data_IF_271284505264
#
_entry.id   IF_271284505264
#
_cell.length_a   1.000
_cell.length_b   1.000
_cell.length_c   1.000
_cell.angle_alpha   90.00
_cell.angle_beta   90.00
_cell.angle_gamma   90.00
#
_symmetry.space_group_name_H-M   'P 1'
#
loop_
_entity.id
_entity.type
_entity.pdbx_description
1 polymer ?
#
# COMPACT_ATOMS: atom_id res chain seq x y z
N UNK A 1 6.64 17.08 -22.75
CA UNK A 1 6.89 16.46 -21.52
C UNK A 1 5.90 17.47 -20.23
N UNK A 2 6.62 19.11 -20.34
CA UNK A 2 5.95 20.09 -19.66
C UNK A 2 4.52 20.31 -19.88
N UNK A 3 3.72 20.20 -20.93
CA UNK A 3 2.04 20.71 -21.40
C UNK A 3 1.57 18.99 -20.77
N UNK A 4 2.70 17.61 -21.13
CA UNK A 4 1.76 16.83 -20.18
C UNK A 4 1.57 16.96 -18.82
N UNK A 5 2.70 16.72 -18.33
CA UNK A 5 2.86 17.49 -16.75
C UNK A 5 1.53 18.42 -16.48
N UNK A 6 1.08 19.08 -17.29
CA UNK A 6 0.36 20.49 -16.85
C UNK A 6 -0.69 20.04 -16.82
N UNK A 7 -1.22 19.37 -18.04
CA UNK A 7 -2.82 18.45 -18.36
C UNK A 7 -2.63 17.80 -17.33
N UNK A 8 -1.88 16.66 -16.93
CA UNK A 8 -2.25 15.80 -15.68
C UNK A 8 -2.56 16.39 -14.74
N UNK A 9 -1.46 17.48 -13.93
CA UNK A 9 -1.79 18.22 -12.67
C UNK A 9 -2.86 19.37 -12.62
N UNK A 10 -3.87 19.24 -14.00
CA UNK A 10 -5.07 20.54 -13.92
C UNK A 10 -6.67 19.52 -13.76
N UNK A 11 -6.03 18.11 -13.83
CA UNK A 11 -6.79 17.31 -13.54
C UNK A 11 -6.94 16.77 -12.17
N UNK A 12 -6.22 16.35 -11.72
CA UNK A 12 -5.99 16.33 -10.46
C UNK A 12 -7.19 16.75 -9.03
N UNK A 13 -7.29 17.74 -9.33
CA UNK A 13 -8.47 18.77 -7.95
C UNK A 13 -9.30 18.21 -8.82
N UNK A 14 -9.88 18.01 -9.91
CA UNK A 14 -11.02 17.53 -10.50
C UNK A 14 -11.48 15.77 -10.12
N UNK A 15 -10.24 15.23 -10.15
CA UNK A 15 -10.21 13.72 -10.02
C UNK A 15 -10.68 13.38 -8.48
N UNK A 16 -9.73 14.48 -6.78
CA UNK A 16 -9.57 14.45 -5.53
C UNK A 16 -10.82 15.08 -5.38
N UNK A 17 -11.48 16.12 -6.10
CA UNK A 17 -13.43 16.15 -5.91
C UNK A 17 -13.89 14.76 -5.97
N UNK A 18 -13.74 14.35 -6.79
CA UNK A 18 -14.88 13.41 -7.76
C UNK A 18 -14.35 11.85 -6.33
N UNK A 19 -13.21 11.65 -6.43
CA UNK A 19 -13.38 10.76 -5.20
C UNK A 19 -13.30 11.19 -3.60
N UNK A 20 -13.35 12.15 -3.39
CA UNK A 20 -13.64 12.93 -1.82
C UNK A 20 -14.85 12.55 -1.46
N UNK A 21 -15.99 12.72 -2.76
CA UNK A 21 -17.40 12.79 -2.86
C UNK A 21 -17.89 11.24 -2.60
N UNK A 22 -16.86 10.14 -3.51
CA UNK A 22 -17.06 8.42 -3.21
C UNK A 22 -16.73 7.88 -2.25
N UNK A 23 -15.34 8.34 -1.79
CA UNK A 23 -15.25 8.46 -0.31
C UNK A 23 -16.56 8.52 0.74
N UNK A 24 -16.57 9.74 0.92
CA UNK A 24 -17.90 9.75 1.48
C UNK A 24 -18.72 9.49 1.83
N UNK A 25 -19.36 8.95 0.46
CA UNK A 25 -20.94 7.96 0.12
C UNK A 25 -20.46 6.61 0.75
N UNK A 26 -19.07 6.17 0.55
CA UNK A 26 -18.75 4.88 0.85
C UNK A 26 -18.95 4.75 2.48
N UNK A 27 -18.45 5.63 3.18
CA UNK A 27 -18.04 5.35 4.63
C UNK A 27 -19.47 5.75 5.12
N UNK A 28 -20.14 6.52 4.71
CA UNK A 28 -21.92 6.76 5.02
C UNK A 28 -22.86 5.46 4.58
N UNK A 29 -22.61 4.53 3.96
CA UNK A 29 -23.01 3.28 3.33
C UNK A 29 -23.52 2.71 4.35
N UNK A 30 -22.87 2.39 5.14
CA UNK A 30 -22.75 1.70 6.42
C UNK A 30 -24.29 1.44 6.67
N UNK A 31 -25.05 0.87 7.20
CA UNK A 31 -26.57 1.42 8.36
C UNK A 31 -25.99 1.76 9.47
N UNK A 32 -26.23 2.65 10.50
CA UNK A 32 -25.95 3.36 11.27
C UNK A 32 -25.21 4.43 11.43
N UNK A 33 -24.47 4.49 12.55
CA UNK A 33 -23.42 6.46 12.76
C UNK A 33 -22.55 5.70 13.92
N UNK A 34 -21.59 6.26 13.92
CA UNK A 34 -20.27 6.33 15.13
C UNK A 34 -21.02 6.01 16.39
N UNK A 35 -22.05 7.14 16.86
CA UNK A 35 -22.93 6.66 18.41
C UNK A 35 -23.99 5.74 18.00
N UNK A 36 -24.31 5.13 16.96
CA UNK A 36 -25.01 3.93 16.65
C UNK A 36 -24.35 2.56 17.41
N UNK A 37 -23.19 2.58 16.88
CA UNK A 37 -21.92 1.52 17.42
C UNK A 37 -21.56 1.58 18.75
N UNK A 38 -21.32 3.14 19.02
CA UNK A 38 -20.90 2.99 20.29
C UNK A 38 -21.72 3.00 21.67
N UNK A 39 -22.87 3.07 21.56
CA UNK A 39 -24.15 2.35 22.26
C UNK A 39 -24.23 1.32 22.57
N UNK A 40 -24.09 0.60 20.98
CA UNK A 40 -24.22 -1.01 21.12
C UNK A 40 -23.01 -1.32 21.77
N UNK A 41 -21.88 -0.97 22.25
CA UNK A 41 -20.63 -1.59 22.68
C UNK A 41 -20.76 -1.16 24.18
N UNK A 42 -21.66 0.50 24.73
CA UNK A 42 -21.74 0.01 25.99
C UNK A 42 -22.78 -0.62 26.71
N UNK A 43 -23.84 -0.35 25.45
CA UNK A 43 -24.93 -1.96 26.22
C UNK A 43 -24.47 -3.04 26.23
N UNK A 44 -23.49 -3.56 25.60
CA UNK A 44 -22.75 -5.41 25.61
C UNK A 44 -22.01 -5.32 27.14
N UNK A 45 -21.46 -3.53 27.51
CA UNK A 45 -20.11 -3.59 28.66
C UNK A 45 -21.08 -3.50 29.74
N UNK A 46 -22.83 -3.57 29.72
CA UNK A 46 -23.52 -3.58 30.93
C UNK A 46 -23.85 -1.80 30.93
N UNK A 47 -23.87 -0.96 30.38
CA UNK A 47 -23.55 0.27 30.75
C UNK A 47 -24.71 1.46 29.71
N UNK A 48 -25.56 1.96 30.08
CA UNK A 48 -26.61 3.02 29.31
C UNK A 48 -26.22 4.30 29.55
N UNK A 49 -26.73 4.86 28.63
CA UNK A 49 -26.54 6.20 28.22
C UNK A 49 -27.93 6.61 27.89
N UNK A 50 -28.48 7.97 28.42
CA UNK A 50 -29.45 8.36 28.64
C UNK A 50 -29.83 9.84 27.13
N UNK A 51 -31.37 9.41 26.97
CA UNK A 51 -31.51 9.94 25.09
C UNK A 51 -30.86 11.24 25.31
N UNK A 52 -30.96 11.69 26.43
CA UNK A 52 -30.46 13.78 26.32
C UNK A 52 -28.91 13.73 25.55
N UNK A 53 -28.01 12.86 26.56
CA UNK A 53 -26.72 12.65 25.96
C UNK A 53 -26.19 12.48 24.92
N UNK A 54 -27.35 11.35 24.28
CA UNK A 54 -27.05 10.80 22.53
C UNK A 54 -27.34 11.86 22.32
N UNK A 55 -28.30 12.83 22.16
CA UNK A 55 -28.91 13.52 21.44
C UNK A 55 -27.89 15.15 21.28
N UNK A 56 -27.25 15.23 22.06
CA UNK A 56 -26.39 16.14 22.44
C UNK A 56 -24.75 15.69 21.94
N UNK A 57 -24.85 14.78 21.94
CA UNK A 57 -23.25 13.63 21.46
C UNK A 57 -23.55 13.92 19.71
N UNK A 58 -24.89 14.08 19.09
CA UNK A 58 -25.01 13.61 17.74
C UNK A 58 -25.77 15.31 17.18
N UNK A 59 -25.38 16.50 17.87
CA UNK A 59 -25.52 17.42 17.69
C UNK A 59 -24.00 18.02 17.56
N UNK A 60 -23.43 17.20 18.82
CA UNK A 60 -21.91 17.56 18.88
C UNK A 60 -20.72 17.46 17.72
N UNK A 61 -21.52 16.45 16.94
CA UNK A 61 -20.90 16.00 16.01
C UNK A 61 -21.21 15.99 14.62
N UNK A 62 -22.51 16.90 14.36
CA UNK A 62 -23.19 17.18 13.40
C UNK A 62 -23.53 15.62 12.55
N UNK A 63 -23.68 14.71 12.97
CA UNK A 63 -24.46 13.70 12.58
C UNK A 63 -25.99 13.73 12.34
N UNK A 64 -26.54 14.91 12.93
CA UNK A 64 -28.00 15.37 13.20
C UNK A 64 -28.09 15.42 11.36
N UNK A 65 -27.22 16.16 11.24
CA UNK A 65 -27.41 16.98 9.61
C UNK A 65 -27.42 16.11 8.39
N UNK A 66 -28.18 16.87 7.29
CA UNK A 66 -27.65 16.48 5.76
C UNK A 66 -26.65 15.90 5.60
N UNK A 67 -26.27 14.87 4.64
CA UNK A 67 -25.51 14.33 4.32
C UNK A 67 -24.61 14.84 3.50
N UNK A 68 -25.33 15.71 2.89
CA UNK A 68 -24.62 17.21 1.58
C UNK A 68 -24.04 17.86 2.98
N UNK A 69 -24.56 18.32 3.98
CA UNK A 69 -24.17 19.71 5.13
C UNK A 69 -22.78 18.88 5.47
N UNK A 70 -22.75 17.86 5.74
CA UNK A 70 -21.30 16.63 6.77
C UNK A 70 -20.15 17.00 5.75
N UNK A 71 -20.38 16.78 4.20
CA UNK A 71 -19.45 16.68 3.39
C UNK A 71 -18.49 17.80 2.91
N UNK A 72 -19.63 19.09 3.28
CA UNK A 72 -19.22 19.99 2.71
C UNK A 72 -18.16 20.65 3.91
N UNK A 73 -18.94 20.31 5.14
CA UNK A 73 -18.36 20.66 6.64
C UNK A 73 -16.69 19.84 6.26
N UNK A 74 -16.75 18.77 6.39
CA UNK A 74 -15.36 17.78 6.74
C UNK A 74 -14.54 18.31 5.67
N UNK A 75 -14.95 18.38 4.25
CA UNK A 75 -13.98 18.84 3.21
C UNK A 75 -13.71 20.36 3.49
N UNK A 76 -14.59 21.13 3.56
CA UNK A 76 -14.11 22.91 3.96
C UNK A 76 -12.59 22.19 5.03
N UNK A 77 -13.26 21.85 6.01
CA UNK A 77 -11.97 21.77 7.40
C UNK A 77 -10.76 20.98 6.95
N UNK A 78 -10.69 19.54 5.80
CA UNK A 78 -9.38 19.32 5.22
C UNK A 78 -9.13 20.28 4.30
N UNK A 79 -9.73 21.22 3.62
CA UNK A 79 -8.55 22.41 3.10
C UNK A 79 -8.42 23.13 3.19
N UNK A 80 -8.75 23.51 4.96
CA UNK A 80 -7.91 24.50 6.04
C UNK A 80 -6.79 23.90 6.36
N UNK A 81 -6.59 22.31 5.95
CA UNK A 81 -5.76 21.95 6.89
C UNK A 81 -5.90 21.41 8.63
N UNK A 82 -7.21 21.31 8.73
CA UNK A 82 -8.03 20.97 10.08
C UNK A 82 -8.43 19.33 9.63
N UNK A 83 -7.94 18.48 10.22
CA UNK A 83 -8.18 16.79 9.69
C UNK A 83 -9.53 16.45 10.52
N UNK A 84 -9.39 17.26 11.95
CA UNK A 84 -10.45 17.23 13.00
C UNK A 84 -10.15 15.84 13.94
N UNK A 85 -10.65 15.42 14.63
CA UNK A 85 -11.11 14.43 15.96
C UNK A 85 -10.99 13.48 15.70
N UNK A 86 -10.42 12.26 15.66
CA UNK A 86 -11.20 11.14 15.70
C UNK A 86 -12.34 10.68 16.69
N UNK A 87 -13.35 10.13 16.27
CA UNK A 87 -15.00 9.63 17.60
C UNK A 87 -14.29 8.81 18.18
N UNK A 88 -13.50 7.48 17.76
CA UNK A 88 -13.62 6.56 18.49
C UNK A 88 -11.92 6.40 19.45
N UNK A 89 -11.09 7.30 18.73
CA UNK A 89 -9.84 7.65 19.58
C UNK A 89 -10.03 8.80 20.27
N UNK A 90 -10.97 9.97 20.23
CA UNK A 90 -10.59 10.92 21.03
C UNK A 90 -9.43 11.76 20.80
N UNK A 91 -8.75 11.45 19.37
CA UNK A 91 -7.62 12.58 19.61
C UNK A 91 -7.86 13.32 18.17
N UNK A 92 -6.54 14.20 18.03
CA UNK A 92 -6.56 14.81 16.40
C UNK A 92 -6.43 13.48 15.36
N UNK A 93 -6.53 14.08 14.66
CA UNK A 93 -6.18 12.73 13.53
C UNK A 93 -4.67 12.87 13.07
N UNK A 94 -4.60 14.13 12.73
CA UNK A 94 -3.11 14.54 12.44
C UNK A 94 -1.79 13.98 13.48
N UNK A 95 -2.23 13.66 14.46
CA UNK A 95 -1.26 12.98 15.29
C UNK A 95 -1.40 11.64 15.20
N UNK A 96 -2.49 10.85 14.83
CA UNK A 96 -2.92 9.67 14.91
C UNK A 96 -2.12 9.08 13.67
N UNK A 97 -2.74 9.82 12.38
CA UNK A 97 -1.73 9.46 10.88
C UNK A 97 -0.47 9.70 11.35
N UNK A 98 0.35 10.64 11.98
CA UNK A 98 1.83 11.14 12.32
C UNK A 98 2.38 9.91 13.19
N UNK A 99 1.95 9.40 14.18
CA UNK A 99 2.81 8.34 14.71
C UNK A 99 2.70 7.29 13.98
N UNK A 100 2.23 6.44 13.05
CA UNK A 100 1.97 5.29 12.14
C UNK A 100 2.40 5.65 10.72
N UNK A 101 2.79 7.01 10.63
CA UNK A 101 3.18 7.20 8.85
C UNK A 101 4.35 6.72 8.91
N UNK A 102 5.45 6.75 9.56
CA UNK A 102 6.97 6.50 9.44
C UNK A 102 7.15 5.30 9.34
N UNK A 103 6.60 4.22 10.38
CA UNK A 103 6.23 2.99 10.38
C UNK A 103 5.39 2.48 9.12
N UNK A 104 4.52 2.81 8.93
CA UNK A 104 3.72 2.69 7.17
C UNK A 104 4.67 2.87 6.11
N UNK A 105 5.44 3.77 6.20
CA UNK A 105 6.13 3.91 4.67
C UNK A 105 7.51 2.93 5.03
N UNK A 106 7.81 3.12 5.95
CA UNK A 106 9.34 2.07 6.17
C UNK A 106 8.95 0.57 5.98
N UNK A 107 7.74 -0.06 6.25
CA UNK A 107 7.33 -1.08 5.78
C UNK A 107 6.83 -1.45 4.55
N UNK A 108 6.05 -0.59 4.16
CA UNK A 108 5.96 -0.37 2.47
C UNK A 108 7.42 -0.28 1.45
N UNK A 109 7.91 1.01 1.66
CA UNK A 109 9.18 0.70 1.54
C UNK A 109 9.75 -0.34 1.18
N UNK A 110 9.93 -0.76 2.15
CA UNK A 110 11.08 -2.64 2.35
C UNK A 110 10.21 -3.29 1.70
N UNK A 111 9.27 -3.42 1.79
CA UNK A 111 8.03 -4.62 1.00
C UNK A 111 8.57 -4.50 -0.64
N UNK A 112 8.29 -2.92 -1.09
CA UNK A 112 8.30 -2.47 -2.08
C UNK A 112 9.84 -3.00 -2.87
N UNK A 113 10.82 -2.15 -2.37
CA UNK A 113 12.56 -2.42 -2.39
C UNK A 113 12.87 -4.36 -2.68
N UNK A 114 12.50 -4.73 -1.57
CA UNK A 114 12.39 -6.20 -1.26
C UNK A 114 11.72 -7.09 -2.63
N UNK A 115 10.98 -6.48 -3.04
CA UNK A 115 9.98 -7.18 -4.46
C UNK A 115 10.78 -6.99 -5.37
N UNK A 116 10.82 -5.43 -5.90
CA UNK A 116 11.70 -5.47 -7.08
C UNK A 116 12.79 -6.13 -7.04
N UNK A 117 13.59 -5.79 -6.09
CA UNK A 117 15.40 -6.48 -5.89
C UNK A 117 15.39 -8.21 -6.20
N UNK A 118 14.38 -8.37 -5.72
CA UNK A 118 14.37 -9.85 -6.04
C UNK A 118 13.37 -10.32 -7.26
N UNK A 119 12.29 -9.48 -7.65
CA UNK A 119 11.64 -10.05 -8.48
C UNK A 119 12.55 -10.04 -9.85
N UNK A 120 13.11 -8.76 -10.37
CA UNK A 120 13.67 -8.34 -11.33
C UNK A 120 14.58 -9.41 -11.65
N UNK A 121 15.28 -9.66 -10.91
CA UNK A 121 16.27 -10.68 -11.03
C UNK A 121 16.45 -12.29 -11.25
N UNK A 122 15.29 -12.61 -10.90
CA UNK A 122 14.53 -13.96 -10.99
C UNK A 122 13.81 -13.94 -12.08
N UNK A 123 13.53 -12.81 -12.64
CA UNK A 123 12.22 -12.98 -14.18
C UNK A 123 13.73 -12.81 -14.95
N UNK A 124 14.49 -11.90 -14.97
CA UNK A 124 15.73 -12.32 -15.96
C UNK A 124 16.32 -13.51 -16.11
N UNK A 125 16.97 -14.37 -15.13
CA UNK A 125 17.10 -15.76 -14.92
C UNK A 125 16.58 -16.30 -15.36
N UNK A 126 15.03 -16.57 -15.42
CA UNK A 126 14.11 -17.55 -15.90
C UNK A 126 13.98 -17.32 -17.16
N UNK A 127 14.08 -16.14 -17.33
CA UNK A 127 13.97 -15.51 -18.97
C UNK A 127 15.03 -15.91 -19.79
N UNK A 128 16.44 -15.61 -19.82
CA UNK A 128 17.52 -15.98 -20.40
C UNK A 128 18.28 -17.80 -20.30
N UNK A 129 17.19 -18.59 -19.08
CA UNK A 129 17.90 -19.57 -19.09
C UNK A 129 16.17 -20.41 -18.97
N UNK A 130 15.50 -19.97 -19.89
CA UNK A 130 14.36 -21.04 -19.94
C UNK A 130 14.45 -22.41 -20.30
N UNK A 131 13.56 -23.11 -19.10
CA UNK A 131 13.29 -24.82 -19.23
C UNK A 131 14.60 -25.11 -18.13
N UNK A 132 15.63 -24.33 -17.89
CA UNK A 132 16.68 -25.51 -16.94
C UNK A 132 15.95 -25.26 -15.20
N UNK A 133 16.62 -25.97 -14.49
CA UNK A 133 16.24 -26.54 -13.25
C UNK A 133 15.80 -25.36 -12.15
N UNK A 134 16.70 -24.36 -12.60
CA UNK A 134 16.44 -22.88 -11.96
C UNK A 134 15.18 -22.56 -12.25
N UNK A 135 14.69 -22.46 -13.46
CA UNK A 135 13.27 -21.60 -14.28
C UNK A 135 12.11 -22.48 -13.55
N UNK A 136 12.32 -23.49 -13.61
CA UNK A 136 11.27 -24.62 -12.77
C UNK A 136 11.12 -24.39 -11.50
N UNK A 137 12.24 -23.92 -10.20
CA UNK A 137 12.36 -24.00 -9.18
C UNK A 137 11.27 -22.72 -9.45
N UNK A 138 12.12 -21.72 -9.71
CA UNK A 138 11.72 -20.45 -9.41
C UNK A 138 10.01 -20.06 -9.58
N UNK A 139 9.82 -21.04 -11.26
CA UNK A 139 8.46 -20.95 -11.17
C UNK A 139 6.93 -21.56 -10.61
N UNK A 140 7.54 -22.83 -9.71
CA UNK A 140 7.22 -23.47 -9.05
C UNK A 140 6.88 -22.53 -7.39
N UNK A 141 8.00 -22.04 -7.10
CA UNK A 141 8.18 -21.52 -6.13
C UNK A 141 7.17 -20.28 -6.08
N UNK A 142 7.13 -19.38 -7.36
CA UNK A 142 6.30 -18.06 -7.45
C UNK A 142 5.13 -18.68 -8.00
N UNK A 143 4.66 -19.81 -8.24
CA UNK A 143 3.01 -20.24 -8.49
C UNK A 143 2.63 -20.79 -6.49
N UNK A 144 3.40 -21.49 -5.52
CA UNK A 144 3.23 -21.27 -4.36
C UNK A 144 2.75 -19.46 -3.88
N UNK A 145 3.75 -18.97 -3.93
CA UNK A 145 3.70 -17.75 -3.33
C UNK A 145 2.10 -17.17 -3.32
N UNK A 146 1.84 -17.33 -4.71
CA UNK A 146 0.63 -16.76 -5.40
C UNK A 146 -0.54 -17.42 -4.97
N UNK A 147 -0.48 -18.80 -4.42
CA UNK A 147 -1.61 -19.53 -4.22
C UNK A 147 -1.86 -19.50 -2.80
N UNK A 148 -1.08 -19.19 -2.17
CA UNK A 148 -0.68 -18.88 -0.59
C UNK A 148 -1.42 -17.82 -0.25
N UNK A 149 -2.69 -17.52 0.81
CA UNK A 149 -2.72 -16.45 1.38
C UNK A 149 -1.64 -15.94 2.18
N UNK A 150 -1.67 -14.49 2.26
CA UNK A 150 -0.36 -13.60 2.50
C UNK A 150 -0.40 -14.23 4.06
N UNK A 151 -1.81 -13.69 4.61
CA UNK A 151 -2.09 -13.46 6.58
C UNK A 151 -1.53 -15.21 6.80
N UNK A 152 -2.28 -16.40 6.09
CA UNK A 152 -1.55 -17.62 6.45
C UNK A 152 -0.43 -18.15 6.51
N UNK A 153 0.70 -17.37 5.50
CA UNK A 153 2.05 -17.36 5.32
C UNK A 153 2.26 -16.73 6.77
N UNK A 154 1.91 -15.69 7.22
CA UNK A 154 2.11 -14.99 8.71
C UNK A 154 1.82 -15.63 10.06
N UNK A 155 1.09 -16.41 9.81
CA UNK A 155 0.25 -17.45 10.82
C UNK A 155 1.23 -18.47 11.29
N UNK A 156 1.47 -19.12 9.95
CA UNK A 156 2.43 -20.58 9.65
C UNK A 156 3.93 -19.72 10.37
N UNK A 157 3.98 -18.37 9.84
CA UNK A 157 5.82 -18.26 10.41
C UNK A 157 5.60 -18.37 11.83
N UNK A 158 4.65 -17.39 12.24
CA UNK A 158 4.32 -17.05 13.47
C UNK A 158 4.07 -18.30 14.89
N UNK A 159 4.08 -19.23 14.17
CA UNK A 159 3.69 -20.73 14.75
C UNK A 159 5.00 -21.31 14.76
N UNK A 160 5.75 -21.44 13.97
CA UNK A 160 7.10 -21.86 13.48
C UNK A 160 8.07 -21.48 14.75
N UNK A 161 7.96 -19.84 14.90
CA UNK A 161 8.55 -19.52 15.80
C UNK A 161 8.52 -19.44 16.82
N UNK A 162 7.71 -19.50 16.95
CA UNK A 162 6.62 -19.29 18.82
C UNK A 162 7.00 -20.89 19.28
N UNK A 163 6.75 -22.01 18.42
CA UNK A 163 6.73 -23.60 18.49
C UNK A 163 8.33 -24.14 19.25
N UNK A 164 9.00 -23.60 18.13
CA UNK A 164 10.33 -24.16 17.66
C UNK A 164 11.70 -22.94 18.34
N UNK A 165 11.43 -22.14 18.56
CA UNK A 165 12.46 -20.49 19.28
C UNK A 165 11.59 -20.55 20.34
N UNK A 166 10.35 -20.16 20.53
CA UNK A 166 10.18 -19.75 21.77
C UNK A 166 9.84 -18.41 21.29
N UNK A 167 9.74 -17.89 20.22
CA UNK A 167 9.99 -15.74 20.01
C UNK A 167 8.37 -15.77 19.73
N UNK A 168 8.41 -14.97 19.90
CA UNK A 168 6.91 -13.97 19.41
C UNK A 168 7.26 -13.09 18.24
N UNK A 169 6.90 -13.37 17.26
CA UNK A 169 7.50 -12.35 16.11
C UNK A 169 6.24 -11.11 15.97
N UNK A 170 5.46 -10.83 16.39
CA UNK A 170 4.65 -9.92 16.34
C UNK A 170 5.25 -8.62 16.97
N UNK A 171 4.29 -7.47 16.15
CA UNK A 171 4.49 -5.78 16.09
C UNK A 171 6.29 -5.42 15.34
N UNK A 172 6.49 -4.21 15.56
CA UNK A 172 7.86 -4.11 14.93
C UNK A 172 8.93 -3.49 15.86
N UNK A 173 8.44 -4.03 17.06
CA UNK A 173 9.58 -3.33 18.03
C UNK A 173 9.80 -4.15 19.71
N UNK A 174 10.66 -4.79 20.12
CA UNK A 174 10.89 -5.42 21.42
C UNK A 174 9.94 -4.03 22.76
N UNK A 175 9.41 -5.16 23.58
CA UNK A 175 8.76 -4.27 24.32
C UNK A 175 9.35 -3.34 25.15
N UNK A 176 10.46 -2.92 25.50
CA UNK A 176 11.33 -2.13 25.40
C UNK A 176 11.27 -0.56 24.73
N UNK A 177 10.98 -1.17 23.74
CA UNK A 177 11.55 0.19 22.35
C UNK A 177 9.83 0.61 21.66
N UNK A 178 8.92 -0.43 22.20
CA UNK A 178 7.66 0.15 21.88
C UNK A 178 7.07 1.95 22.24
N UNK A 179 7.30 2.42 23.30
CA UNK A 179 7.24 3.60 23.47
C UNK A 179 8.06 4.32 23.87
N UNK A 180 9.10 4.10 23.72
CA UNK A 180 11.15 4.44 23.73
C UNK A 180 11.34 6.17 23.04
N UNK A 181 11.60 7.14 23.19
CA UNK A 181 12.05 8.01 22.11
C UNK A 181 12.69 7.36 21.09
N UNK A 182 12.97 7.71 20.27
CA UNK A 182 13.86 7.34 18.86
C UNK A 182 15.14 7.93 19.26
N UNK A 183 16.01 6.70 18.98
CA UNK A 183 17.09 6.63 18.95
C UNK A 183 17.68 5.70 18.19
N UNK A 184 19.40 5.68 17.74
CA UNK A 184 19.85 4.37 16.92
C UNK A 184 19.36 3.25 17.39
N UNK A 185 19.18 2.82 18.44
CA UNK A 185 19.02 1.77 19.20
C UNK A 185 17.44 1.03 18.79
N UNK A 186 17.03 2.10 18.93
CA UNK A 186 15.42 1.58 18.76
C UNK A 186 15.25 1.42 17.12
N UNK A 187 16.33 2.59 16.42
CA UNK A 187 15.84 1.64 14.83
C UNK A 187 16.45 0.48 14.44
N UNK A 188 17.52 0.27 15.30
CA UNK A 188 18.24 -1.37 14.70
C UNK A 188 17.11 -2.04 15.42
N UNK A 189 16.33 -2.33 16.33
CA UNK A 189 15.90 -2.75 16.87
C UNK A 189 14.45 -3.05 16.19
N UNK A 190 13.89 -1.93 15.28
CA UNK A 190 12.96 -1.70 14.39
C UNK A 190 13.20 -2.55 13.03
N UNK A 191 14.51 -2.33 12.72
CA UNK A 191 15.08 -3.27 11.24
C UNK A 191 15.16 -4.98 11.41
N UNK A 192 15.29 -4.52 12.82
CA UNK A 192 15.50 -6.74 13.18
C UNK A 192 13.96 -7.48 13.23
N UNK A 193 12.94 -6.08 13.32
CA UNK A 193 11.69 -6.70 13.83
C UNK A 193 11.27 -6.60 11.77
N UNK A 194 11.49 -5.80 11.26
CA UNK A 194 10.52 -4.87 10.19
C UNK A 194 11.19 -6.20 9.18
N UNK A 195 12.06 -6.95 8.96
CA UNK A 195 12.30 -7.87 7.79
C UNK A 195 11.37 -9.04 7.40
N UNK A 196 10.92 -9.62 8.38
CA UNK A 196 10.16 -10.48 8.78
C UNK A 196 8.62 -9.95 7.96
N UNK A 197 7.55 -9.12 8.34
CA UNK A 197 6.83 -8.54 7.41
C UNK A 197 6.83 -8.39 6.29
N UNK A 198 7.82 -7.46 6.25
CA UNK A 198 8.92 -7.29 4.62
C UNK A 198 8.37 -8.15 3.75
N UNK A 199 8.74 -9.19 4.21
CA UNK A 199 9.50 -10.81 3.56
C UNK A 199 8.18 -11.37 3.35
N UNK A 200 7.16 -11.47 4.11
CA UNK A 200 5.75 -11.98 4.16
C UNK A 200 5.20 -11.12 3.13
N UNK A 201 4.85 -9.87 3.06
CA UNK A 201 4.07 -8.90 2.30
C UNK A 201 4.53 -8.47 1.09
N UNK A 202 5.89 -9.06 0.58
CA UNK A 202 6.54 -8.96 -0.49
C UNK A 202 6.81 -10.23 -1.30
N UNK A 203 6.16 -11.67 -0.66
CA UNK A 203 6.02 -12.56 -1.48
C UNK A 203 5.27 -12.88 -2.59
N UNK A 204 3.83 -12.43 -2.43
CA UNK A 204 3.14 -12.76 -3.54
C UNK A 204 3.46 -11.31 -4.47
N UNK A 205 3.62 -10.46 -4.14
CA UNK A 205 4.52 -8.97 -5.11
C UNK A 205 5.66 -9.58 -5.78
N UNK A 206 6.04 -10.42 -5.51
CA UNK A 206 7.88 -11.17 -6.15
C UNK A 206 7.36 -11.98 -6.82
N UNK A 207 6.71 -13.09 -6.48
CA UNK A 207 5.86 -13.73 -7.68
C UNK A 207 5.20 -13.45 -8.65
N UNK A 208 4.16 -12.42 -8.60
CA UNK A 208 3.14 -11.95 -9.70
C UNK A 208 4.40 -11.15 -10.57
N UNK A 209 5.62 -10.19 -9.82
CA UNK A 209 6.84 -9.06 -10.42
C UNK A 209 7.75 -10.03 -11.16
N UNK A 210 8.14 -11.21 -10.91
CA UNK A 210 8.76 -12.04 -11.31
C UNK A 210 8.77 -12.57 -12.80
N UNK A 211 7.16 -13.08 -12.80
CA UNK A 211 6.66 -13.99 -14.09
C UNK A 211 6.06 -12.84 -14.82
N UNK A 212 5.70 -11.47 -14.63
CA UNK A 212 6.06 -10.05 -15.59
C UNK A 212 6.73 -10.37 -16.36
N UNK A 213 8.00 -10.49 -15.32
CA UNK A 213 9.34 -9.84 -15.98
C UNK A 213 9.90 -11.10 -16.78
N UNK A 214 9.87 -12.26 -16.54
CA UNK A 214 9.88 -13.12 -17.40
C UNK A 214 9.08 -13.50 -18.75
N UNK A 215 7.82 -12.88 -18.57
CA UNK A 215 7.29 -13.11 -19.97
C UNK A 215 7.78 -11.78 -20.93
N UNK A 216 7.61 -10.88 -20.41
CA UNK A 216 8.43 -9.69 -21.10
C UNK A 216 9.68 -9.54 -22.05
N UNK A 217 10.31 -10.39 -21.08
CA UNK A 217 11.59 -10.50 -21.22
C UNK A 217 11.59 -11.72 -22.64
N UNK A 218 11.12 -12.98 -22.64
CA UNK A 218 10.91 -13.89 -23.59
C UNK A 218 10.63 -13.53 -24.68
N UNK A 219 9.59 -12.39 -24.65
CA UNK A 219 8.61 -11.71 -25.77
C UNK A 219 9.78 -10.88 -26.40
N UNK A 220 10.43 -9.95 -25.99
CA UNK A 220 11.74 -9.35 -26.27
C UNK A 220 13.04 -9.80 -26.79
N UNK A 221 13.43 -11.10 -26.24
CA UNK A 221 14.21 -11.74 -26.89
C UNK A 221 14.02 -12.74 -27.93
N UNK A 222 12.96 -12.35 -28.83
CA UNK A 222 12.70 -13.23 -29.87
C UNK A 222 12.48 -12.20 -30.66
N UNK A 223 12.94 -11.20 -30.48
CA UNK A 223 12.66 -9.43 -31.46
C UNK A 223 14.04 -9.52 -32.54
N UNK A 224 13.68 -9.04 -33.82
CA UNK A 224 14.56 -9.11 -35.01
C UNK A 224 15.65 -8.46 -34.60
N UNK A 225 15.51 -7.34 -33.94
CA UNK A 225 16.59 -6.21 -33.32
C UNK A 225 17.95 -7.10 -32.28
N UNK A 226 17.29 -7.87 -31.59
CA UNK A 226 18.22 -8.95 -31.16
C UNK A 226 19.55 -10.07 -31.89
N UNK A 227 18.78 -10.66 -32.81
CA UNK A 227 19.78 -10.80 -34.13
C UNK A 227 20.71 -9.47 -34.63
N UNK A 228 20.59 -8.73 -35.20
CA UNK A 228 21.17 -7.93 -35.72
C UNK A 228 22.61 -6.95 -34.57
N UNK A 229 21.73 -7.08 -33.44
CA UNK A 229 22.77 -6.87 -32.00
C UNK A 229 24.07 -8.24 -31.77
N UNK A 230 23.32 -9.70 -31.90
CA UNK A 230 24.45 -10.33 -32.21
C UNK A 230 25.27 -9.96 -33.02
N UNK A 231 25.12 -10.24 -34.30
CA UNK A 231 25.88 -9.79 -35.68
C UNK A 231 27.02 -8.52 -35.71
N UNK A 232 26.25 -7.56 -34.56
CA UNK A 232 27.44 -6.82 -34.00
C UNK A 232 28.54 -7.15 -33.11
N UNK A 233 28.59 -8.55 -32.82
CA UNK A 233 29.75 -8.79 -31.62
C UNK A 233 29.34 -8.46 -30.11
N UNK A 234 28.13 -7.95 -29.91
CA UNK A 234 27.82 -7.28 -28.83
C UNK A 234 27.84 -9.48 -27.55
N UNK A 235 28.13 -9.31 -26.48
CA UNK A 235 28.57 -10.58 -25.60
C UNK A 235 26.64 -10.70 -25.24
N UNK A 236 26.59 -11.53 -24.99
CA UNK A 236 25.02 -11.74 -24.57
C UNK A 236 24.45 -11.19 -23.01
N UNK A 237 25.11 -11.32 -21.99
CA UNK A 237 25.00 -10.85 -21.36
C UNK A 237 24.99 -9.31 -20.96
N UNK A 238 26.27 -8.15 -22.03
CA UNK A 238 25.58 -6.78 -22.49
C UNK A 238 24.42 -6.61 -23.56
N UNK A 239 23.97 -6.94 -24.13
CA UNK A 239 23.27 -7.85 -25.07
C UNK A 239 21.52 -7.54 -24.58
N UNK A 240 21.92 -8.72 -23.53
CA UNK A 240 20.37 -8.42 -22.59
C UNK A 240 19.99 -7.63 -22.04
N UNK A 241 21.15 -6.78 -21.41
CA UNK A 241 21.01 -6.14 -19.91
C UNK A 241 20.89 -4.40 -20.88
N UNK A 242 21.16 -4.71 -21.79
CA UNK A 242 21.42 -3.16 -22.44
C UNK A 242 20.04 -3.18 -23.43
N UNK A 243 19.44 -4.03 -24.27
CA UNK A 243 18.47 -3.79 -24.81
C UNK A 243 16.81 -3.98 -24.30
N UNK A 244 16.77 -5.74 -24.34
CA UNK A 244 15.38 -6.19 -23.64
C UNK A 244 14.87 -6.32 -22.60
N UNK A 245 16.14 -6.25 -21.71
CA UNK A 245 15.67 -5.95 -20.38
C UNK A 245 15.23 -4.60 -19.75
N UNK A 246 15.74 -3.69 -20.68
CA UNK A 246 15.04 -2.43 -20.95
C UNK A 246 13.36 -2.04 -20.99
N UNK A 247 13.13 -2.45 -22.46
CA UNK A 247 12.31 -2.90 -22.70
C UNK A 247 10.64 -3.38 -21.86
N UNK A 248 11.71 -4.61 -21.40
CA UNK A 248 10.64 -5.79 -20.52
C UNK A 248 10.52 -5.21 -18.58
N UNK A 249 11.12 -4.14 -18.54
CA UNK A 249 10.75 -3.11 -17.30
C UNK A 249 9.45 -2.51 -17.35
N UNK A 250 8.69 -1.64 -18.96
CA UNK A 250 8.14 -1.14 -19.02
C UNK A 250 6.81 -1.22 -18.56
N UNK A 251 5.81 -2.43 -18.36
CA UNK A 251 5.19 -3.06 -17.71
C UNK A 251 5.00 -2.92 -16.32
N UNK A 252 6.49 -3.14 -15.76
CA UNK A 252 6.82 -3.16 -14.30
C UNK A 252 6.65 -1.69 -14.20
N UNK A 253 7.06 -0.79 -14.43
CA UNK A 253 6.76 0.55 -13.93
C UNK A 253 5.72 0.88 -13.66
N UNK A 254 5.04 0.41 -15.02
CA UNK A 254 3.82 1.48 -15.47
C UNK A 254 2.80 0.61 -13.93
N UNK A 255 3.05 0.05 -12.89
CA UNK A 255 2.72 -0.63 -11.92
C UNK A 255 3.45 0.39 -10.74
N UNK A 256 4.18 1.27 -10.84
CA UNK A 256 4.40 2.08 -9.58
C UNK A 256 3.59 3.04 -9.22
N UNK A 257 2.47 3.47 -9.69
CA UNK A 257 1.52 3.92 -9.24
C UNK A 257 0.47 3.30 -8.80
N UNK A 258 0.17 1.96 -8.89
CA UNK A 258 -0.49 0.82 -7.92
C UNK A 258 0.14 0.56 -6.81
N UNK A 259 1.51 0.86 -6.55
CA UNK A 259 2.61 0.24 -5.21
C UNK A 259 2.15 1.45 -4.56
N UNK A 260 2.01 2.76 -4.58
CA UNK A 260 2.06 4.03 -3.18
C UNK A 260 1.08 3.43 -2.69
N UNK A 261 -0.47 3.53 -3.35
CA UNK A 261 -1.64 3.44 -2.44
C UNK A 261 -1.11 2.02 -1.61
N UNK A 262 -0.77 1.04 -2.18
CA UNK A 262 -0.29 -0.45 -1.96
C UNK A 262 0.58 -0.46 -0.41
N UNK A 263 1.57 0.58 -0.59
CA UNK A 263 2.72 0.72 0.81
C UNK A 263 1.78 1.22 1.84
N UNK A 264 0.97 2.09 1.76
CA UNK A 264 0.35 2.42 2.87
C UNK A 264 -1.13 1.47 3.18
N UNK A 265 -1.68 0.97 2.53
CA UNK A 265 -2.87 -0.23 2.57
C UNK A 265 -2.02 -1.28 3.70
N UNK A 266 -0.73 -1.74 2.80
CA UNK A 266 -0.30 -2.81 3.13
C UNK A 266 -1.33 -4.18 2.73
N UNK A 267 -1.12 -4.91 3.36
CA UNK A 267 -2.23 -5.89 3.83
C UNK A 267 -2.79 -5.84 5.47
N UNK A 268 -3.74 -5.01 5.55
CA UNK A 268 -4.51 -4.54 6.65
C UNK A 268 -4.45 -5.88 7.27
N UNK A 269 -5.17 -7.10 6.63
CA UNK A 269 -5.15 -8.43 7.38
C UNK A 269 -3.81 -8.65 8.48
N UNK A 270 -2.85 -9.07 7.12
CA UNK A 270 -1.37 -9.37 7.52
C UNK A 270 -1.20 -8.34 8.80
N UNK A 271 -0.99 -6.94 8.49
CA UNK A 271 -0.41 -6.12 9.76
C UNK A 271 -1.62 -6.26 11.19
N UNK A 272 -2.62 -6.54 10.93
CA UNK A 272 -3.35 -6.91 11.82
C UNK A 272 -3.41 -8.14 12.70
N UNK A 273 -3.11 -9.21 12.31
CA UNK A 273 -2.63 -10.47 12.46
C UNK A 273 -0.94 -10.72 12.96
N UNK A 274 -0.01 -9.71 12.53
CA UNK A 274 1.26 -9.31 13.21
C UNK A 274 1.05 -8.16 13.93
N UNK A 275 -0.01 -7.90 14.31
CA UNK A 275 0.36 -6.87 15.30
C UNK A 275 1.15 -5.72 14.95
N UNK A 276 0.75 -5.36 13.39
CA UNK A 276 1.61 -4.18 13.32
C UNK A 276 0.96 -2.58 13.37
N UNK A 277 1.91 -1.63 14.38
CA UNK A 277 1.11 -0.52 14.42
C UNK A 277 0.93 0.19 13.46
N UNK A 278 0.57 0.38 12.37
CA UNK A 278 0.59 0.64 10.76
C UNK A 278 -0.50 1.58 10.80
N UNK A 279 -1.00 2.60 9.45
CA UNK A 279 -2.57 2.95 9.00
C UNK A 279 -3.20 1.63 8.90
N UNK A 280 -3.14 0.65 7.88
CA UNK A 280 -3.69 -0.47 7.58
C UNK A 280 -4.91 -0.69 8.63
N UNK A 281 -4.50 -1.51 9.75
CA UNK A 281 -5.11 -1.61 11.26
C UNK A 281 -5.78 -0.49 11.54
N UNK A 282 -5.53 0.62 11.24
CA UNK A 282 -5.81 1.77 12.23
C UNK A 282 -7.40 2.15 11.23
N UNK A 283 -7.17 2.14 9.65
CA UNK A 283 -8.75 2.18 8.81
C UNK A 283 -9.45 1.43 9.18
N UNK A 284 -8.97 -0.06 9.60
CA UNK A 284 -10.47 -0.93 9.48
C UNK A 284 -10.64 -0.71 11.14
N UNK A 285 -9.85 -0.12 12.16
CA UNK A 285 -10.84 -0.16 12.86
C UNK A 285 -12.24 0.96 13.22
N UNK A 286 -11.12 2.47 12.46
CA UNK A 286 -12.09 3.39 12.14
C UNK A 286 -13.83 3.15 11.23
N UNK A 287 -13.39 1.72 10.49
CA UNK A 287 -14.39 1.30 9.37
C UNK A 287 -15.51 0.77 10.31
N UNK A 288 -15.17 -0.22 11.69
CA UNK A 288 -15.65 -1.37 12.45
C UNK A 288 -16.66 -0.17 13.23
N UNK A 289 -15.56 1.03 14.05
CA UNK A 289 -16.11 2.03 14.96
C UNK A 289 -16.94 2.99 14.35
N UNK A 290 -17.35 2.93 12.47
CA UNK A 290 -18.04 3.59 11.85
C UNK A 290 -17.06 5.52 11.88
N UNK A 291 -16.05 5.64 12.64
CA UNK A 291 -15.40 6.43 12.69
C UNK A 291 -15.10 7.67 11.16
N UNK A 292 -16.05 8.36 10.68
CA UNK A 292 -16.12 8.47 9.90
C UNK A 292 -15.02 9.82 9.30
N UNK A 293 -14.64 10.64 10.14
CA UNK A 293 -13.65 11.75 10.35
C UNK A 293 -12.61 10.84 9.95
N UNK A 294 -11.98 9.86 10.86
CA UNK A 294 -10.63 9.31 10.74
C UNK A 294 -10.69 8.28 9.38
N UNK A 295 -11.48 7.54 9.40
CA UNK A 295 -11.62 6.32 7.88
C UNK A 295 -11.47 7.74 6.46
N UNK A 296 -12.24 8.88 6.65
CA UNK A 296 -12.55 9.55 5.30
C UNK A 296 -11.44 10.05 5.05
N UNK A 297 -10.88 10.13 6.24
CA UNK A 297 -9.17 11.15 5.98
C UNK A 297 -7.82 9.81 5.44
N UNK A 298 -8.38 9.16 5.89
CA UNK A 298 -7.43 7.89 5.43
C UNK A 298 -7.41 7.73 3.93
N UNK A 299 -8.62 7.35 3.67
CA UNK A 299 -9.17 7.11 2.43
C UNK A 299 -8.86 7.95 1.56
N UNK A 300 -9.35 9.65 2.22
CA UNK A 300 -8.91 10.10 0.79
C UNK A 300 -7.51 10.63 0.47
N UNK A 301 -6.34 10.42 1.81
CA UNK A 301 -5.00 10.08 1.89
C UNK A 301 -4.77 9.30 0.83
N UNK A 302 -5.12 7.75 0.52
CA UNK A 302 -4.70 6.75 0.08
C UNK A 302 -5.44 7.14 -2.01
N UNK A 303 -6.21 7.64 -1.91
CA UNK A 303 -6.66 8.10 -2.92
C UNK A 303 -5.41 9.02 -4.00
N UNK A 304 -5.38 10.14 -2.77
CA UNK A 304 -4.55 11.00 -3.21
C UNK A 304 -3.05 10.13 -3.92
N UNK A 305 -2.61 9.13 -2.92
CA UNK A 305 -1.52 8.65 -3.36
C UNK A 305 -1.19 7.70 -4.49
N UNK A 306 -2.76 7.27 -4.84
CA UNK A 306 -3.06 6.79 -6.06
C UNK A 306 -3.08 7.40 -7.07
N UNK A 307 -3.46 8.40 -6.81
CA UNK A 307 -3.16 9.89 -8.19
C UNK A 307 -1.53 10.47 -8.07
N UNK A 308 -1.30 10.66 -7.02
CA UNK A 308 0.49 11.02 -7.05
C UNK A 308 1.22 9.94 -7.95
N UNK A 309 1.16 8.77 -7.40
CA UNK A 309 1.64 7.56 -7.99
C UNK A 309 1.35 7.19 -9.26
N UNK A 310 0.27 7.71 -9.86
CA UNK A 310 -0.31 7.31 -11.29
C UNK A 310 0.63 8.48 -11.87
N UNK A 311 0.45 9.41 -11.53
CA UNK A 311 1.40 10.92 -11.95
C UNK A 311 2.98 10.45 -12.26
N UNK A 312 3.80 9.83 -11.25
CA UNK A 312 4.80 9.52 -10.82
C UNK A 312 5.23 8.05 -12.29
N UNK A 313 4.47 7.30 -12.03
CA UNK A 313 4.43 6.61 -12.92
C UNK A 313 4.38 6.69 -14.59
N UNK A 314 3.87 7.98 -14.99
CA UNK A 314 3.67 7.92 -16.14
C UNK A 314 5.29 8.75 -16.22
N UNK A 315 5.61 9.43 -15.65
CA UNK A 315 6.40 10.27 -15.86
C UNK A 315 7.85 9.32 -16.44
N UNK A 316 8.02 8.46 -15.67
CA UNK A 316 9.00 7.10 -15.19
C UNK A 316 8.71 6.70 -16.53
N UNK A 317 7.72 6.23 -17.12
CA UNK A 317 7.08 5.69 -17.92
C UNK A 317 7.53 6.38 -19.12
N UNK A 318 7.61 7.84 -19.39
CA UNK A 318 7.72 8.49 -20.34
C UNK A 318 9.55 9.00 -20.66
N UNK A 319 9.91 8.35 -19.40
CA UNK A 319 11.73 8.56 -19.33
C UNK A 319 12.27 7.31 -19.57
N UNK A 320 11.45 6.09 -19.77
CA UNK A 320 12.00 4.52 -20.27
C UNK A 320 11.49 4.62 -21.56
N UNK A 321 10.73 5.10 -22.29
CA UNK A 321 10.59 4.86 -23.70
C UNK A 321 10.18 6.03 -23.77
N UNK A 322 11.07 7.04 -24.65
CA UNK A 322 10.79 8.26 -25.57
C UNK A 322 9.00 8.50 -26.37
N UNK A 323 8.91 7.26 -27.40
CA UNK A 323 7.58 6.89 -27.95
C UNK A 323 6.65 7.36 -27.32
N UNK A 324 6.60 7.18 -26.43
CA UNK A 324 5.25 7.19 -25.49
C UNK A 324 4.73 8.88 -25.82
N UNK A 325 5.98 9.63 -25.92
CA UNK A 325 5.75 10.91 -25.87
C UNK A 325 4.88 11.53 -27.07
N UNK A 326 4.93 10.69 -28.53
CA UNK A 326 4.80 11.05 -29.79
C UNK A 326 3.16 10.64 -30.26
N UNK A 327 2.70 9.76 -29.49
CA UNK A 327 1.16 9.57 -29.53
C UNK A 327 0.39 10.36 -28.81
N UNK A 328 0.62 11.87 -28.40
CA UNK A 328 0.12 12.34 -27.30
C UNK A 328 0.08 13.88 -28.26
N UNK A 329 0.64 13.97 -29.39
CA UNK A 329 0.77 15.61 -30.13
C UNK A 329 -0.28 15.10 -31.27
#
# INVERSE_FOLDING_TARGET
MLIYIMKRLLLLPFLLLIFSVIAFILIQAPPGDFLTSYIAELAASGSSMERAQIDALRALYGLDQPMYLQYFKWMGRILTGDLGVSLDWQRPISELIGERMGLTLALGMGTFVFTWLIAIPIGIFSATRKYSFFDYFFTVFNYFGVATPTFMTALVLMWIAFKYYGVSITGLFSAEYIDAPWSWDRVVDLLQHLWLPVVILGLDGTARLARVMRANLLDELKKPYMEMARAKGLSEWRLVMKYPVRLALNPLVSTIGWYLPLIFSGSVIVATVMNLPTIGPMLLRALISQDMFLAGTIILFYMMLAVVGTLISDILLAWLDPRIRLDEE
#
